data_IF_708243683253
#
_entry.id   IF_708243683253
#
_cell.length_a   1.000
_cell.length_b   1.000
_cell.length_c   1.000
_cell.angle_alpha   90.00
_cell.angle_beta   90.00
_cell.angle_gamma   90.00
#
_symmetry.space_group_name_H-M   'P 1'
#
loop_
_entity.id
_entity.type
_entity.pdbx_description
1 polymer ?
#
# COMPACT_ATOMS: atom_id res chain seq x y z
N UNK A 1 -8.21 -19.87 9.29
CA UNK A 1 -9.35 -19.19 10.19
C UNK A 1 -9.44 -17.42 10.43
N UNK A 2 -8.45 -16.80 10.99
CA UNK A 2 -7.85 -15.96 11.25
C UNK A 2 -7.49 -14.93 9.74
N UNK A 3 -6.52 -16.55 9.58
CA UNK A 3 -5.57 -15.74 8.40
C UNK A 3 -6.62 -15.88 7.32
N UNK A 4 -7.35 -16.51 7.27
CA UNK A 4 -8.45 -17.16 6.20
C UNK A 4 -9.64 -15.58 6.19
N UNK A 5 -10.23 -15.11 6.79
CA UNK A 5 -10.55 -13.60 7.37
C UNK A 5 -9.91 -12.63 6.94
N UNK A 6 -8.55 -12.75 7.19
CA UNK A 6 -7.65 -11.33 6.84
C UNK A 6 -7.33 -11.60 5.25
N UNK A 7 -7.23 -12.48 4.14
CA UNK A 7 -6.94 -12.29 3.17
C UNK A 7 -8.13 -11.40 2.56
N UNK A 8 -9.04 -12.47 2.89
CA UNK A 8 -10.97 -12.22 2.01
C UNK A 8 -10.65 -10.82 2.27
N UNK A 9 -10.22 -9.66 3.52
CA UNK A 9 -10.78 -8.74 3.68
C UNK A 9 -9.46 -7.75 2.90
N UNK A 10 -8.05 -8.53 2.58
CA UNK A 10 -7.03 -7.77 2.17
C UNK A 10 -7.48 -7.50 1.10
N UNK A 11 -7.98 -9.10 0.08
CA UNK A 11 -8.25 -8.72 -1.15
C UNK A 11 -9.50 -7.69 -1.49
N UNK A 12 -10.48 -8.04 -0.35
CA UNK A 12 -11.87 -6.95 -0.94
C UNK A 12 -11.42 -5.09 -0.65
N UNK A 13 -10.60 -5.02 0.05
CA UNK A 13 -9.95 -4.11 0.26
C UNK A 13 -9.03 -3.30 -0.76
N UNK A 14 -7.97 -4.35 -0.91
CA UNK A 14 -7.08 -3.72 -2.07
C UNK A 14 -7.62 -3.87 -3.40
N UNK A 15 -8.59 -4.38 -3.68
CA UNK A 15 -9.09 -5.27 -5.38
C UNK A 15 -10.09 -4.69 -5.47
N UNK A 16 -11.29 -4.00 -4.53
CA UNK A 16 -12.63 -3.11 -4.46
C UNK A 16 -12.73 -2.04 -4.08
N UNK A 17 -12.48 -2.11 -2.89
CA UNK A 17 -13.25 -1.31 -1.95
C UNK A 17 -12.08 0.47 -2.37
N UNK A 18 -10.66 0.17 -2.39
CA UNK A 18 -9.91 1.22 -2.56
C UNK A 18 -9.82 1.74 -4.42
N UNK A 19 -9.50 0.84 -4.89
CA UNK A 19 -9.81 1.12 -6.43
C UNK A 19 -11.52 2.01 -7.24
N UNK A 20 -12.11 1.73 -6.29
CA UNK A 20 -13.54 2.65 -6.25
C UNK A 20 -13.52 3.65 -5.88
N UNK A 21 -13.00 4.43 -4.86
CA UNK A 21 -12.23 5.03 -4.00
C UNK A 21 -11.48 6.25 -4.71
N UNK A 22 -10.74 5.92 -5.36
CA UNK A 22 -9.80 6.47 -6.00
C UNK A 22 -9.82 7.77 -6.74
N UNK A 23 -11.50 7.42 -8.03
CA UNK A 23 -11.67 8.40 -8.65
C UNK A 23 -11.99 9.53 -8.15
N UNK A 24 -13.18 9.47 -7.16
CA UNK A 24 -13.71 10.12 -6.57
C UNK A 24 -12.73 11.28 -5.61
N UNK A 25 -11.86 10.06 -4.97
CA UNK A 25 -11.26 11.22 -4.23
C UNK A 25 -10.10 11.65 -4.96
N UNK A 26 -9.61 11.66 -6.07
CA UNK A 26 -8.59 12.26 -6.81
C UNK A 26 -6.94 11.92 -6.44
N UNK A 27 -7.41 10.02 -5.84
CA UNK A 27 -5.87 9.99 -5.86
C UNK A 27 -5.10 9.24 -6.37
N UNK A 28 -3.32 9.43 -6.83
CA UNK A 28 -2.54 9.31 -8.01
C UNK A 28 -2.55 7.76 -8.76
N UNK A 29 -3.13 7.02 -7.45
CA UNK A 29 -2.88 6.07 -7.97
C UNK A 29 -4.35 4.53 -8.47
N UNK A 30 -4.62 4.23 -9.09
CA UNK A 30 -6.08 3.42 -8.88
C UNK A 30 -5.98 2.21 -9.11
N UNK A 31 -5.12 1.68 -9.05
CA UNK A 31 -4.56 -0.67 -9.35
C UNK A 31 -4.46 -0.71 -8.07
N UNK A 32 -4.98 -1.81 -8.32
CA UNK A 32 -4.99 -2.99 -6.99
C UNK A 32 -3.58 -3.31 -6.38
N UNK A 33 -2.61 -3.50 -7.18
CA UNK A 33 -1.14 -3.48 -6.73
C UNK A 33 -0.79 -2.60 -6.87
N UNK A 34 -1.09 -1.23 -6.86
CA UNK A 34 -0.92 -0.40 -6.21
C UNK A 34 -0.83 0.38 -4.89
N UNK A 35 -2.20 -0.40 -4.58
CA UNK A 35 -2.57 -0.01 -2.99
C UNK A 35 -1.95 -1.24 -1.98
N UNK A 36 -1.77 -2.31 -2.73
CA UNK A 36 -1.40 -3.03 -2.01
C UNK A 36 0.30 -3.06 -1.60
N UNK A 37 0.73 -2.39 -2.89
CA UNK A 37 2.27 -1.84 -2.10
C UNK A 37 2.28 -0.82 -1.36
N UNK A 38 1.67 0.11 -1.52
CA UNK A 38 1.27 1.64 -0.31
C UNK A 38 1.18 0.85 0.82
N UNK A 39 0.06 0.29 0.83
CA UNK A 39 -0.36 -0.65 2.54
C UNK A 39 0.69 -1.73 2.91
N UNK A 40 1.53 -2.27 2.07
CA UNK A 40 2.64 -3.24 2.51
C UNK A 40 3.83 -2.33 2.94
N UNK A 41 3.96 -1.65 2.02
CA UNK A 41 5.55 -1.06 2.53
C UNK A 41 5.30 0.24 4.04
N UNK A 42 3.94 0.36 3.91
CA UNK A 42 3.61 1.53 5.29
C UNK A 42 3.56 0.39 6.85
N UNK A 43 2.71 -0.75 6.27
CA UNK A 43 3.01 -1.68 7.49
C UNK A 43 4.31 -2.12 7.73
N UNK A 44 5.13 -2.53 6.95
CA UNK A 44 6.81 -3.07 7.05
C UNK A 44 7.43 -1.34 7.56
N UNK A 45 7.09 -0.29 7.13
CA UNK A 45 7.88 0.91 7.10
C UNK A 45 9.42 1.10 5.76
N UNK A 46 9.19 -0.29 4.91
CA UNK A 46 10.38 -0.09 4.01
C UNK A 46 9.55 -0.89 2.95
N UNK A 47 10.37 -0.93 1.59
CA UNK A 47 9.60 -1.84 0.46
C UNK A 47 9.39 -2.91 0.98
N UNK A 48 8.43 -3.87 0.77
CA UNK A 48 7.75 -5.22 1.35
C UNK A 48 8.87 -6.15 0.52
N UNK A 49 9.40 -6.07 -0.70
CA UNK A 49 9.20 -6.90 -1.07
C UNK A 49 11.38 -7.14 -0.64
N UNK A 50 11.77 -6.56 0.24
CA UNK A 50 13.28 -6.52 1.16
C UNK A 50 12.67 -7.31 2.29
N UNK A 51 11.70 -7.60 2.90
CA UNK A 51 11.13 -8.06 4.01
C UNK A 51 10.63 -9.51 3.80
N UNK A 52 9.94 -9.21 2.79
CA UNK A 52 9.42 -10.78 2.57
C UNK A 52 9.42 -11.19 0.83
N UNK A 53 9.06 -12.76 0.57
CA UNK A 53 9.03 -13.31 -0.41
C UNK A 53 7.91 -12.92 -1.28
N UNK A 54 8.25 -13.27 -2.60
CA UNK A 54 7.01 -13.25 -3.27
C UNK A 54 6.15 -14.28 -3.60
N UNK A 55 4.81 -14.87 -3.41
CA UNK A 55 3.89 -13.38 -3.68
C UNK A 55 3.80 -13.21 -2.06
N UNK A 56 3.45 -11.79 -1.31
CA UNK A 56 3.57 -11.65 0.10
C UNK A 56 2.51 -12.59 0.95
N UNK A 57 1.33 -12.60 -0.14
CA UNK A 57 0.10 -13.07 0.96
C UNK A 57 0.70 -14.92 1.24
N UNK A 58 1.40 -14.86 0.65
CA UNK A 58 2.04 -16.61 1.06
C UNK A 58 3.10 -16.94 2.25
N UNK A 59 3.94 -15.17 2.22
CA UNK A 59 4.90 -15.57 2.92
C UNK A 59 5.11 -14.07 4.09
N UNK A 60 3.87 -13.85 4.73
CA UNK A 60 3.62 -12.70 5.58
C UNK A 60 3.41 -14.18 6.70
N UNK A 61 3.98 -13.31 8.26
CA UNK A 61 3.00 -13.75 9.18
C UNK A 61 1.15 -13.02 9.44
N UNK A 62 0.81 -13.72 10.18
CA UNK A 62 -0.84 -13.50 10.20
C UNK A 62 -0.57 -11.74 11.44
N UNK A 63 0.39 -11.50 11.90
CA UNK A 63 0.23 -10.15 12.58
C UNK A 63 0.56 -9.61 11.37
N UNK A 64 1.73 -9.70 10.36
CA UNK A 64 2.13 -9.13 9.46
C UNK A 64 1.05 -8.56 8.20
N UNK A 65 -0.34 -9.48 8.02
CA UNK A 65 -1.03 -9.75 7.45
C UNK A 65 -2.01 -8.63 7.99
N UNK A 66 -2.04 -8.65 9.03
CA UNK A 66 -3.14 -7.67 9.93
C UNK A 66 -2.61 -6.78 9.98
N UNK A 67 -1.61 -6.45 9.98
CA UNK A 67 -0.90 -4.48 9.84
C UNK A 67 -1.19 -3.92 8.69
N UNK A 68 -0.94 -5.16 7.65
CA UNK A 68 -1.30 -4.39 6.42
C UNK A 68 -2.48 -3.90 6.49
N UNK A 69 -3.62 -5.35 6.48
CA UNK A 69 -5.14 -5.16 6.38
C UNK A 69 -5.36 -3.74 7.30
N UNK A 70 -4.96 -3.33 8.45
CA UNK A 70 -5.08 -2.36 9.34
C UNK A 70 -4.77 -1.17 8.51
N UNK A 71 -3.92 -1.07 7.55
CA UNK A 71 -3.45 0.23 6.88
C UNK A 71 -4.72 0.31 5.94
N UNK A 72 -4.85 -0.55 5.22
CA UNK A 72 -6.16 -0.36 4.00
C UNK A 72 -7.32 -0.21 4.88
N UNK A 73 -7.40 -0.25 5.87
CA UNK A 73 -8.54 0.40 6.66
C UNK A 73 -8.98 1.88 6.99
N UNK A 74 -7.09 1.89 7.37
CA UNK A 74 -7.55 3.57 8.00
C UNK A 74 -7.54 3.86 6.66
N UNK A 75 -6.53 4.13 5.30
CA UNK A 75 -7.06 4.56 4.44
C UNK A 75 -8.62 4.60 3.57
N UNK A 76 -9.18 3.53 4.13
CA UNK A 76 -10.72 3.73 3.47
C UNK A 76 -11.42 4.42 4.52
N UNK A 77 -11.21 4.89 5.95
CA UNK A 77 -11.86 5.69 6.88
C UNK A 77 -11.56 6.77 6.39
N UNK A 78 -10.29 6.79 5.93
CA UNK A 78 -9.86 8.50 5.96
C UNK A 78 -8.58 8.47 4.74
N UNK A 79 -9.89 8.93 3.69
CA UNK A 79 -8.83 8.62 2.19
C UNK A 79 -7.83 9.98 2.24
N UNK A 80 -7.87 10.70 2.56
CA UNK A 80 -6.94 12.00 2.46
C UNK A 80 -5.52 11.32 3.30
N UNK A 81 -5.65 10.50 3.74
CA UNK A 81 -4.23 9.81 4.20
C UNK A 81 -3.44 9.16 2.90
N UNK A 82 -4.14 8.67 1.78
CA UNK A 82 -3.63 8.03 0.86
C UNK A 82 -2.30 8.20 0.02
N UNK A 83 -2.50 10.33 -0.51
CA UNK A 83 -1.43 10.78 -1.25
C UNK A 83 -0.18 10.49 -0.20
N UNK A 84 -0.28 11.06 0.76
CA UNK A 84 0.69 11.05 1.67
C UNK A 84 1.64 9.88 2.09
N UNK A 85 1.02 8.66 2.16
CA UNK A 85 0.98 7.28 2.27
C UNK A 85 1.66 6.66 0.73
N UNK A 86 0.96 7.20 -0.04
CA UNK A 86 1.57 6.82 -1.60
C UNK A 86 3.34 7.59 -1.91
N UNK A 87 3.58 9.05 -1.01
CA UNK A 87 4.64 9.32 -1.30
C UNK A 87 5.52 8.99 -0.55
N UNK A 88 5.23 8.67 0.53
CA UNK A 88 6.45 7.82 1.59
C UNK A 88 6.50 6.17 1.02
N UNK A 89 5.33 5.94 0.38
CA UNK A 89 6.14 4.66 -0.12
C UNK A 89 6.96 5.00 -1.92
N UNK A 90 6.99 5.61 -2.29
CA UNK A 90 7.75 6.29 -3.31
C UNK A 90 9.08 6.33 -2.88
N UNK A 91 9.16 6.89 -1.89
CA UNK A 91 10.60 7.81 -0.98
C UNK A 91 11.38 7.00 -1.09
N UNK A 92 10.45 5.49 -0.25
CA UNK A 92 11.63 4.47 0.77
C UNK A 92 12.07 3.73 -0.76
N UNK A 93 11.41 3.82 -1.77
CA UNK A 93 12.16 3.20 -3.04
C UNK A 93 12.99 3.96 -3.47
N UNK A 94 13.07 5.29 -3.37
CA UNK A 94 14.16 6.05 -3.78
C UNK A 94 13.33 7.18 -5.09
N UNK A 95 12.03 6.57 -5.97
CA UNK A 95 11.49 6.85 -7.04
C UNK A 95 11.69 8.04 -6.88
N UNK A 96 10.45 8.84 -5.56
CA UNK A 96 10.09 10.49 -5.34
C UNK A 96 11.63 11.16 -5.00
N UNK A 97 12.44 10.29 -4.92
CA UNK A 97 14.08 11.15 -4.75
C UNK A 97 14.73 11.67 -5.69
N UNK A 98 15.18 10.74 -6.36
CA UNK A 98 15.06 10.70 -8.40
C UNK A 98 14.41 11.20 -9.01
N UNK A 99 12.98 11.67 -8.95
CA UNK A 99 12.56 12.40 -9.98
C UNK A 99 12.22 13.64 -9.38
N UNK A 100 12.68 14.14 -8.24
CA UNK A 100 12.89 15.40 -7.55
C UNK A 100 14.49 15.70 -7.94
N UNK A 101 15.18 14.44 -7.61
CA UNK A 101 16.79 15.25 -8.22
C UNK A 101 16.76 15.58 -9.95
N UNK A 102 15.99 14.63 -10.59
CA UNK A 102 16.10 15.00 -12.02
C UNK A 102 15.47 16.09 -12.39
N UNK A 103 14.63 16.60 -11.76
CA UNK A 103 13.67 18.03 -12.08
C UNK A 103 14.46 19.06 -11.71
N UNK A 104 15.54 18.90 -10.18
CA UNK A 104 15.93 19.94 -10.08
C UNK A 104 17.83 20.24 -10.36
N UNK A 105 17.95 19.04 -11.01
CA UNK A 105 19.39 18.89 -11.84
C UNK A 105 19.42 19.38 -12.98
N UNK A 106 18.30 20.54 -13.43
CA UNK A 106 18.78 20.78 -14.77
C UNK A 106 17.97 22.68 -15.03
#
# INVERSE_FOLDING_TARGET
MRRDALLDRWNDLTRRVLPGMAAAEGWPIRLDHCFMRVCLDTAFGRPWHKVVRRPAVRHMTEAELARAVAVAERIAAAPSLLPALNAESLRLRGKARRRAAAASGR
#
